data_IF_937183613535
#
_entry.id   IF_937183613535
#
_cell.length_a   1.000
_cell.length_b   1.000
_cell.length_c   1.000
_cell.angle_alpha   90.00
_cell.angle_beta   90.00
_cell.angle_gamma   90.00
#
_symmetry.space_group_name_H-M   'P 1'
#
loop_
_entity.id
_entity.type
_entity.pdbx_description
1 polymer ?
#
# COMPACT_ATOMS: atom_id res chain seq x y z
N UNK A 1 1.14 -5.57 -25.14
CA UNK A 1 1.99 -6.64 -25.67
C UNK A 1 2.10 -8.14 -24.36
N UNK A 2 1.55 -9.28 -24.97
CA UNK A 2 1.88 -10.26 -24.47
C UNK A 2 3.12 -10.63 -23.75
N UNK A 3 3.82 -10.69 -24.65
CA UNK A 3 5.40 -10.92 -24.07
C UNK A 3 5.70 -10.43 -23.08
N UNK A 4 5.86 -9.09 -23.34
CA UNK A 4 6.54 -8.15 -21.82
C UNK A 4 5.50 -8.93 -20.53
N UNK A 5 4.06 -8.81 -20.63
CA UNK A 5 3.15 -9.44 -19.33
C UNK A 5 3.94 -10.57 -19.38
N UNK A 6 4.00 -11.35 -20.08
CA UNK A 6 4.64 -13.04 -19.95
C UNK A 6 5.61 -12.64 -18.61
N UNK A 7 6.34 -12.23 -19.59
CA UNK A 7 8.14 -11.88 -19.48
C UNK A 7 7.61 -11.72 -17.39
N UNK A 8 7.29 -10.30 -17.31
CA UNK A 8 6.86 -9.88 -16.27
C UNK A 8 6.06 -11.22 -15.17
N UNK A 9 5.31 -11.97 -15.26
CA UNK A 9 4.62 -12.71 -14.59
C UNK A 9 5.68 -14.15 -14.11
N UNK A 10 6.66 -14.78 -15.46
CA UNK A 10 7.43 -15.13 -15.49
C UNK A 10 8.30 -15.21 -14.48
N UNK A 11 8.68 -13.89 -14.26
CA UNK A 11 9.54 -13.20 -13.46
C UNK A 11 9.23 -13.37 -11.97
N UNK A 12 7.86 -12.91 -11.81
CA UNK A 12 7.17 -13.46 -10.76
C UNK A 12 7.41 -14.69 -9.80
N UNK A 13 6.89 -14.96 -11.18
CA UNK A 13 7.24 -17.06 -10.76
C UNK A 13 7.95 -17.27 -9.90
N UNK A 14 9.18 -16.88 -10.69
CA UNK A 14 10.66 -17.56 -10.15
C UNK A 14 10.79 -16.94 -9.71
N UNK A 15 10.67 -16.06 -8.99
CA UNK A 15 10.94 -14.56 -7.76
C UNK A 15 10.54 -15.55 -6.54
N UNK A 16 9.12 -16.11 -7.16
CA UNK A 16 8.28 -16.93 -5.50
C UNK A 16 9.41 -18.14 -5.42
N UNK A 17 9.86 -18.62 -6.72
CA UNK A 17 10.14 -20.28 -6.31
C UNK A 17 11.54 -20.13 -5.42
N UNK A 18 12.78 -19.26 -6.00
CA UNK A 18 13.93 -18.68 -5.49
C UNK A 18 14.26 -18.29 -4.72
N UNK A 19 13.70 -16.92 -4.55
CA UNK A 19 14.13 -15.63 -3.48
C UNK A 19 13.26 -14.87 -3.95
N UNK A 20 12.16 -14.75 -3.63
CA UNK A 20 11.21 -13.84 -3.73
C UNK A 20 11.89 -12.29 -3.23
N UNK A 21 12.17 -11.47 -4.87
CA UNK A 21 12.06 -9.94 -4.76
C UNK A 21 11.78 -9.44 -3.55
N UNK A 22 12.69 -8.79 -2.54
CA UNK A 22 11.80 -8.33 -1.56
C UNK A 22 12.44 -6.81 -1.59
N UNK A 23 10.70 -6.22 -1.57
CA UNK A 23 10.86 -4.60 -1.40
C UNK A 23 11.14 -3.78 -0.48
N UNK A 24 12.29 -3.18 -0.63
CA UNK A 24 12.89 -2.44 0.40
C UNK A 24 12.40 -0.96 0.64
N UNK A 25 12.90 -0.26 1.27
CA UNK A 25 12.17 1.24 1.55
C UNK A 25 12.74 1.96 0.45
N UNK A 26 13.43 2.21 -0.16
CA UNK A 26 14.18 2.99 -1.35
C UNK A 26 13.06 2.47 -2.75
N UNK A 27 12.92 1.32 -2.92
CA UNK A 27 12.13 1.19 -3.59
C UNK A 27 10.20 1.36 -3.57
N UNK A 28 10.44 1.64 -2.33
CA UNK A 28 9.02 1.95 -2.27
C UNK A 28 8.64 3.79 -2.33
N UNK A 29 9.71 4.46 -2.38
CA UNK A 29 9.85 5.79 -3.12
C UNK A 29 9.28 5.52 -4.60
N UNK A 30 10.00 5.02 -5.03
CA UNK A 30 10.29 4.83 -6.51
C UNK A 30 8.43 3.72 -7.03
N UNK A 31 8.22 3.10 -6.13
CA UNK A 31 6.92 2.59 -6.69
C UNK A 31 6.23 3.80 -6.39
N UNK A 32 5.87 4.15 -5.48
CA UNK A 32 5.06 5.25 -5.24
C UNK A 32 4.82 6.30 -6.01
N UNK A 33 5.87 6.98 -6.20
CA UNK A 33 6.24 8.16 -7.18
C UNK A 33 5.89 7.56 -9.16
N UNK A 34 5.88 6.36 -9.37
CA UNK A 34 6.14 6.03 -10.30
C UNK A 34 3.98 5.12 -10.60
N UNK A 35 3.86 4.96 -9.41
CA UNK A 35 2.04 4.66 -9.89
C UNK A 35 1.18 5.68 -8.85
N UNK A 36 1.76 6.64 -8.47
CA UNK A 36 0.90 7.69 -7.74
C UNK A 36 1.60 9.14 -8.16
N UNK A 37 1.84 9.63 -9.53
CA UNK A 37 2.74 11.07 -9.79
C UNK A 37 1.69 12.07 -8.77
N UNK A 38 0.78 11.97 -8.52
CA UNK A 38 0.09 13.09 -7.65
C UNK A 38 0.44 13.33 -6.44
N UNK A 39 1.29 12.27 -6.00
CA UNK A 39 1.92 12.33 -4.44
C UNK A 39 2.77 13.34 -4.10
N UNK A 40 3.44 13.57 -5.40
CA UNK A 40 4.13 15.25 -4.46
C UNK A 40 5.52 14.46 -3.52
N UNK A 41 5.68 13.67 -3.67
CA UNK A 41 6.64 13.47 -2.76
C UNK A 41 7.92 14.08 -3.75
N UNK A 42 8.95 15.00 -2.85
CA UNK A 42 9.97 15.07 -3.18
C UNK A 42 11.08 14.46 -3.16
N UNK A 43 11.89 13.63 -3.27
CA UNK A 43 12.73 12.63 -3.40
C UNK A 43 13.91 13.11 -2.98
N UNK A 44 14.00 12.56 -1.62
CA UNK A 44 15.32 12.81 -0.76
C UNK A 44 15.58 12.16 -0.46
N UNK A 45 16.76 11.81 -0.06
CA UNK A 45 17.67 11.02 0.80
C UNK A 45 17.45 10.49 2.25
N UNK A 46 17.06 11.92 2.74
CA UNK A 46 16.26 11.70 3.56
C UNK A 46 15.05 11.75 4.50
N UNK A 47 14.18 11.42 3.70
CA UNK A 47 12.58 10.95 3.86
C UNK A 47 12.46 9.58 4.32
N UNK A 48 12.18 9.48 5.44
CA UNK A 48 12.16 8.37 5.89
C UNK A 48 10.86 7.45 5.02
N UNK A 49 10.58 6.29 5.67
CA UNK A 49 9.85 5.18 5.03
C UNK A 49 8.50 5.84 5.58
N UNK A 50 8.37 6.11 6.86
CA UNK A 50 7.10 6.52 7.57
C UNK A 50 6.66 7.91 7.06
N UNK A 51 7.54 8.88 6.60
CA UNK A 51 6.95 9.88 6.11
C UNK A 51 6.07 9.48 4.52
N UNK A 52 7.02 8.86 3.68
CA UNK A 52 6.68 8.44 2.13
C UNK A 52 5.15 8.07 2.62
N UNK A 53 5.17 6.84 2.97
CA UNK A 53 4.06 5.62 3.84
C UNK A 53 2.54 6.91 4.16
N UNK A 54 3.21 8.01 5.27
CA UNK A 54 2.08 9.18 5.37
C UNK A 54 1.99 9.98 4.32
N UNK A 55 2.40 10.26 3.31
CA UNK A 55 1.84 10.97 2.01
C UNK A 55 0.99 10.37 1.35
N UNK A 56 1.47 8.69 1.36
CA UNK A 56 0.55 7.94 0.20
C UNK A 56 -0.61 7.92 1.20
N UNK A 57 -1.06 7.43 2.94
CA UNK A 57 -1.97 7.81 3.39
C UNK A 57 -3.09 8.95 3.12
N UNK A 58 -2.38 9.63 3.10
CA UNK A 58 -3.33 11.50 2.85
C UNK A 58 -3.66 11.18 1.27
N UNK A 59 -3.24 10.87 0.89
CA UNK A 59 -3.76 10.70 -0.94
C UNK A 59 -4.72 10.07 -0.59
N UNK A 60 -4.53 8.80 0.05
CA UNK A 60 -5.83 7.41 -0.10
C UNK A 60 -7.23 8.42 0.67
N UNK A 61 -6.66 9.17 1.49
CA UNK A 61 -7.93 9.83 2.40
C UNK A 61 -8.57 10.68 1.55
N UNK A 62 -7.69 11.55 0.88
CA UNK A 62 -8.11 12.33 -0.48
C UNK A 62 -8.83 12.12 -1.18
N UNK A 63 -8.90 10.61 -2.13
CA UNK A 63 -9.35 10.28 -2.69
C UNK A 63 -10.76 9.74 -1.84
N UNK A 64 -10.46 9.10 -0.89
CA UNK A 64 -11.37 8.56 -0.44
C UNK A 64 -12.96 9.89 -0.19
N UNK A 65 -12.23 10.95 0.11
CA UNK A 65 -12.89 11.76 0.45
C UNK A 65 -13.98 12.31 -0.86
N UNK A 66 -13.02 12.90 -1.65
CA UNK A 66 -13.86 13.51 -2.80
C UNK A 66 -14.83 12.29 -3.45
N UNK A 67 -14.34 10.77 -3.45
CA UNK A 67 -15.46 9.74 -3.81
C UNK A 67 -14.88 9.00 -5.10
N UNK A 68 -13.57 9.39 -5.23
CA UNK A 68 -12.96 8.92 -6.37
C UNK A 68 -12.76 7.38 -5.87
N UNK A 69 -13.47 6.18 -5.73
CA UNK A 69 -13.58 4.98 -5.69
C UNK A 69 -12.31 4.43 -5.96
N UNK A 70 -12.14 4.72 -7.83
CA UNK A 70 -11.42 3.68 -8.60
C UNK A 70 -10.11 3.72 -8.45
N UNK A 71 -9.69 5.08 -7.89
CA UNK A 71 -8.31 6.06 -7.38
C UNK A 71 -7.86 5.41 -5.95
N UNK A 72 -8.65 4.80 -4.95
CA UNK A 72 -8.87 4.58 -3.95
C UNK A 72 -7.92 2.73 -3.75
N UNK A 73 -9.21 2.38 -4.85
CA UNK A 73 -8.87 1.04 -5.24
C UNK A 73 -7.18 0.68 -5.78
N UNK A 74 -6.68 1.37 -6.64
CA UNK A 74 -5.44 1.71 -7.04
C UNK A 74 -4.71 1.77 -5.82
N UNK A 75 -5.30 2.72 -4.92
CA UNK A 75 -3.46 3.00 -3.46
C UNK A 75 -4.12 1.64 -2.45
N UNK A 76 -5.18 1.23 -2.61
CA UNK A 76 -5.36 -0.06 -1.95
C UNK A 76 -4.63 -0.96 -2.70
N UNK A 77 -4.51 -1.38 -3.76
CA UNK A 77 -3.64 -2.19 -4.94
C UNK A 77 -2.42 -2.24 -4.31
N UNK A 78 -1.82 -1.09 -4.54
CA UNK A 78 -0.66 -0.45 -4.30
C UNK A 78 -0.05 -1.19 -2.33
N UNK A 79 -0.66 -1.02 -1.76
CA UNK A 79 -0.92 -1.43 -0.33
C UNK A 79 -0.85 -2.56 -0.07
N UNK A 80 -0.98 -3.19 -0.70
CA UNK A 80 -1.15 -4.60 -0.70
C UNK A 80 -0.21 -5.31 -1.39
N UNK A 81 0.21 -4.78 -2.47
CA UNK A 81 1.93 -5.79 -2.79
C UNK A 81 2.83 -5.04 -2.05
N UNK A 82 2.88 -3.53 -1.27
CA UNK A 82 4.15 -3.24 -0.44
C UNK A 82 3.76 -4.18 0.71
N UNK A 83 2.71 -4.66 1.37
CA UNK A 83 2.71 -5.00 2.79
C UNK A 83 3.05 -6.80 2.12
N UNK A 84 2.45 -7.19 1.07
CA UNK A 84 2.47 -8.87 0.66
C UNK A 84 4.14 -8.77 0.81
N UNK A 85 5.03 -8.15 -0.12
CA UNK A 85 6.64 -8.02 -1.05
C UNK A 85 7.15 -7.53 -0.04
N UNK A 86 6.86 -6.34 0.88
CA UNK A 86 7.89 -5.76 1.56
C UNK A 86 8.66 -6.22 2.38
N UNK A 87 10.02 -5.68 2.84
CA UNK A 87 10.65 -5.86 4.03
C UNK A 87 10.31 -5.95 5.32
N UNK A 88 10.84 -6.30 6.20
CA UNK A 88 9.97 -5.87 8.00
C UNK A 88 9.80 -4.51 7.98
N UNK A 89 10.56 -3.98 7.50
CA UNK A 89 9.92 -2.04 7.35
C UNK A 89 9.03 -1.66 6.93
N UNK A 90 8.64 -2.18 5.68
CA UNK A 90 8.34 -1.74 4.65
C UNK A 90 6.37 -2.41 5.32
N UNK A 91 6.80 -3.81 5.73
CA UNK A 91 5.16 -4.18 6.45
C UNK A 91 4.97 -3.40 7.49
N UNK A 92 5.88 -2.87 8.21
CA UNK A 92 5.23 -2.32 9.29
C UNK A 92 4.77 -1.23 8.69
N UNK A 93 5.48 -0.19 8.26
CA UNK A 93 5.26 0.60 7.84
C UNK A 93 3.41 0.92 6.86
N UNK A 94 3.07 -0.18 6.75
CA UNK A 94 1.77 -0.04 5.67
C UNK A 94 0.77 -0.47 7.07
N UNK A 95 1.44 -1.55 7.98
CA UNK A 95 0.55 -2.18 9.07
C UNK A 95 0.40 -0.97 10.14
N UNK A 96 1.07 0.01 10.37
CA UNK A 96 0.87 0.49 11.43
C UNK A 96 0.84 1.93 11.59
N UNK A 97 1.63 2.17 9.94
CA UNK A 97 1.55 4.02 9.59
C UNK A 97 0.04 3.89 8.13
N UNK A 98 0.24 3.22 7.35
CA UNK A 98 -1.10 3.53 5.86
C UNK A 98 -2.11 3.02 6.90
N UNK A 99 -2.24 1.28 7.42
CA UNK A 99 -4.14 0.94 8.04
C UNK A 99 -4.62 1.95 9.18
N UNK A 100 -3.28 1.98 9.84
CA UNK A 100 -3.65 3.08 11.04
C UNK A 100 -4.12 4.49 11.06
N UNK A 101 -3.14 4.94 9.42
CA UNK A 101 -4.00 6.63 9.20
C UNK A 101 -5.45 6.19 8.78
N UNK A 102 -5.53 5.61 8.34
CA UNK A 102 -6.90 5.36 7.23
C UNK A 102 -8.13 4.96 8.20
N UNK A 103 -7.89 4.79 9.92
CA UNK A 103 -8.90 3.88 10.45
C UNK A 103 -10.08 4.60 10.31
N UNK A 104 -9.95 5.78 10.57
CA UNK A 104 -11.35 6.65 10.65
C UNK A 104 -11.92 6.72 9.33
N UNK A 105 -10.97 6.95 8.24
CA UNK A 105 -11.74 6.64 6.89
C UNK A 105 -12.80 5.12 6.81
N UNK A 106 -12.01 4.35 6.70
CA UNK A 106 -12.29 2.88 7.12
C UNK A 106 -13.41 2.58 8.04
N UNK A 107 -13.71 3.28 9.10
CA UNK A 107 -14.61 3.02 10.08
C UNK A 107 -16.12 3.41 9.93
N UNK A 108 -15.91 4.74 9.10
CA UNK A 108 -16.90 5.57 9.08
C UNK A 108 -17.86 5.04 7.71
N UNK A 109 -16.73 4.17 6.54
CA UNK A 109 -16.89 4.07 5.14
C UNK A 109 -17.47 2.78 4.66
N UNK A 110 -17.86 2.35 5.22
CA UNK A 110 -18.10 0.70 4.66
C UNK A 110 -17.84 0.39 2.81
N UNK A 111 -18.23 1.18 1.90
CA UNK A 111 -17.79 1.03 0.99
C UNK A 111 -16.45 1.27 0.68
N UNK A 112 -15.49 2.04 1.57
CA UNK A 112 -14.14 1.66 1.36
C UNK A 112 -13.49 0.97 1.82
N UNK A 113 -14.06 0.70 2.85
CA UNK A 113 -13.82 -0.64 3.87
C UNK A 113 -13.31 -2.30 2.59
N UNK A 114 -14.74 -1.64 2.05
CA UNK A 114 -14.86 -3.09 1.34
C UNK A 114 -14.22 -3.34 0.10
N UNK A 115 -13.20 -1.93 -0.47
CA UNK A 115 -12.30 -2.38 -1.96
C UNK A 115 -11.09 -2.46 -1.04
N UNK A 116 -10.91 -2.63 0.71
CA UNK A 116 -9.64 -3.32 0.64
C UNK A 116 -9.91 -4.99 0.62
N UNK A 117 -8.24 -5.24 0.05
CA UNK A 117 -8.15 -6.51 -0.16
C UNK A 117 -8.11 -7.50 0.98
N UNK A 118 -8.90 -8.59 0.73
CA UNK A 118 -8.73 -9.58 2.04
C UNK A 118 -7.87 -9.77 3.12
N UNK A 119 -6.52 -9.59 2.59
CA UNK A 119 -5.48 -9.62 3.36
C UNK A 119 -5.67 -8.56 4.74
N UNK A 120 -5.48 -7.45 3.91
CA UNK A 120 -5.56 -6.11 4.40
C UNK A 120 -6.47 -5.96 5.20
N UNK A 121 -7.95 -6.39 4.96
CA UNK A 121 -8.81 -6.21 5.23
C UNK A 121 -9.10 -6.96 7.15
N UNK A 122 -7.93 -8.00 6.74
CA UNK A 122 -8.34 -8.67 7.84
C UNK A 122 -7.41 -8.19 8.94
N UNK A 123 -6.36 -7.73 8.51
CA UNK A 123 -5.11 -7.32 9.31
C UNK A 123 -5.83 -5.64 10.25
N UNK A 124 -6.20 -4.87 9.35
CA UNK A 124 -7.48 -3.85 10.11
C UNK A 124 -8.27 -4.11 11.05
N UNK A 125 -8.91 -6.04 10.76
CA UNK A 125 -10.06 -6.19 11.39
C UNK A 125 -9.45 -6.47 12.78
N UNK A 126 -8.31 -6.87 12.87
CA UNK A 126 -7.32 -7.38 13.55
C UNK A 126 -6.82 -6.44 14.80
N UNK A 127 -6.54 -5.36 14.22
CA UNK A 127 -5.77 -3.97 14.99
C UNK A 127 -7.16 -3.77 15.44
N UNK A 128 -8.61 -3.29 15.18
CA UNK A 128 -9.52 -2.67 15.94
C UNK A 128 -9.67 -3.41 17.10
N UNK A 129 -9.78 -4.79 16.54
CA UNK A 129 -10.16 -5.24 17.74
C UNK A 129 -9.35 -5.67 18.75
N UNK A 130 -7.95 -5.71 18.91
CA UNK A 130 -6.83 -5.65 19.45
C UNK A 130 -6.75 -3.91 20.27
N UNK A 131 -7.72 -3.05 20.09
CA UNK A 131 -7.82 -1.55 20.48
C UNK A 131 -9.13 -1.36 21.01
N UNK A 132 -10.16 -1.71 20.39
CA UNK A 132 -12.07 -1.66 20.60
C UNK A 132 -11.94 -2.59 21.89
N UNK A 133 -11.53 -2.93 22.99
CA UNK A 133 -12.07 -3.41 23.92
C UNK A 133 -11.99 -2.63 25.01
#
# INVERSE_FOLDING_TARGET
MSATVDLLKIKSELALKNNMHTITENEVLFLLSSELPQIGIEVSNQTSIYNVIGCFADVTKHMAKVGDLKEVKHCFNIAEKLWIAGNGTVKNAIENGYLFSLSSVLDLNTKIKDLLCAPLRKEYNRQVCSHGI
#
